data_IF_665675713962
#
_entry.id   IF_665675713962
#
_cell.length_a   1.000
_cell.length_b   1.000
_cell.length_c   1.000
_cell.angle_alpha   90.00
_cell.angle_beta   90.00
_cell.angle_gamma   90.00
#
_symmetry.space_group_name_H-M   'P 1'
#
loop_
_entity.id
_entity.type
_entity.pdbx_description
1 polymer ?
#
# COMPACT_ATOMS: atom_id res chain seq x y z
N UNK A 1 34.82 33.42 -53.45
CA UNK A 1 34.97 32.10 -53.32
C UNK A 1 34.83 31.46 -52.05
N UNK A 2 33.79 30.50 -51.19
CA UNK A 2 33.89 30.24 -50.23
C UNK A 2 34.39 29.96 -48.80
N UNK A 3 34.25 30.06 -48.08
CA UNK A 3 34.72 29.77 -46.47
C UNK A 3 33.81 29.14 -45.86
N UNK A 4 33.37 27.89 -46.03
CA UNK A 4 32.24 27.09 -44.69
C UNK A 4 32.83 27.13 -43.39
N UNK A 5 31.68 27.46 -42.59
CA UNK A 5 32.02 27.50 -41.12
C UNK A 5 31.33 26.24 -40.90
N UNK A 6 31.75 25.11 -40.71
CA UNK A 6 31.50 23.66 -39.59
C UNK A 6 31.29 24.33 -38.33
N UNK A 7 29.81 24.31 -37.98
CA UNK A 7 29.16 24.19 -36.67
C UNK A 7 29.37 22.43 -36.31
N UNK A 8 29.88 22.63 -35.48
CA UNK A 8 30.02 21.05 -34.56
C UNK A 8 28.83 21.35 -33.81
N UNK A 9 28.15 20.97 -33.74
CA UNK A 9 26.31 20.59 -32.86
C UNK A 9 27.44 19.24 -31.90
N UNK A 10 27.65 19.67 -30.50
CA UNK A 10 27.92 18.60 -29.98
C UNK A 10 26.45 18.11 -29.11
N UNK A 11 25.84 17.31 -29.94
CA UNK A 11 25.48 16.43 -29.31
C UNK A 11 25.30 15.59 -27.89
N UNK A 12 24.88 16.58 -26.70
CA UNK A 12 24.94 15.99 -25.50
C UNK A 12 23.72 14.80 -25.30
N UNK A 13 25.09 13.54 -25.06
CA UNK A 13 24.44 12.61 -24.44
C UNK A 13 23.65 12.90 -23.55
N UNK A 14 22.19 13.15 -23.14
CA UNK A 14 21.26 13.02 -22.55
C UNK A 14 21.61 11.36 -21.73
N UNK A 15 22.24 10.93 -20.51
CA UNK A 15 22.06 10.04 -19.82
C UNK A 15 20.60 10.01 -19.56
N UNK A 16 19.84 9.05 -19.94
CA UNK A 16 18.58 8.71 -19.30
C UNK A 16 19.16 8.20 -18.10
N UNK A 17 18.98 8.58 -16.87
CA UNK A 17 18.88 8.39 -15.64
C UNK A 17 18.08 6.87 -15.67
N UNK A 18 17.96 5.93 -15.74
CA UNK A 18 17.23 4.92 -15.06
C UNK A 18 16.54 5.76 -13.66
N UNK A 19 15.35 5.54 -13.52
CA UNK A 19 14.40 6.00 -12.19
C UNK A 19 15.11 5.05 -11.57
N UNK A 20 16.12 5.22 -10.75
CA UNK A 20 16.06 4.26 -9.25
C UNK A 20 14.88 4.28 -8.69
N UNK A 21 14.39 3.03 -8.15
CA UNK A 21 13.08 2.58 -7.67
C UNK A 21 13.42 3.93 -6.38
N UNK A 22 12.21 4.59 -5.71
CA UNK A 22 12.81 5.52 -5.15
C UNK A 22 12.66 4.85 -3.60
N UNK A 23 13.91 5.18 -2.93
CA UNK A 23 13.76 4.29 -1.75
C UNK A 23 13.44 4.95 -0.44
N UNK A 24 12.71 3.95 -0.15
CA UNK A 24 12.29 4.51 1.97
C UNK A 24 13.45 4.11 2.58
N UNK A 25 13.56 5.18 2.52
CA UNK A 25 15.04 5.52 4.18
C UNK A 25 14.89 5.56 5.36
N UNK A 26 14.73 4.59 5.78
CA UNK A 26 14.20 3.54 7.42
C UNK A 26 15.34 4.96 8.79
N UNK A 27 13.98 5.26 9.13
CA UNK A 27 14.36 6.13 10.27
C UNK A 27 14.43 5.27 11.68
N UNK A 28 15.57 4.74 11.86
CA UNK A 28 15.87 3.84 13.14
C UNK A 28 15.74 4.49 14.40
N UNK A 29 15.47 5.74 14.59
CA UNK A 29 15.33 6.25 15.99
C UNK A 29 13.37 5.73 16.36
N UNK A 30 12.87 5.48 15.17
CA UNK A 30 11.41 5.08 15.69
C UNK A 30 11.03 3.30 15.64
N UNK A 31 11.04 2.96 17.04
CA UNK A 31 10.35 1.24 17.02
C UNK A 31 9.55 1.20 17.62
N UNK A 32 8.59 1.81 17.39
CA UNK A 32 7.58 1.28 17.28
C UNK A 32 6.61 3.17 17.42
N UNK A 33 5.18 2.67 16.88
CA UNK A 33 4.47 3.71 16.45
C UNK A 33 3.08 3.04 16.68
N UNK A 34 2.13 4.15 16.32
CA UNK A 34 0.48 3.88 16.47
C UNK A 34 0.47 4.38 14.60
N UNK A 35 0.27 3.64 13.35
CA UNK A 35 -0.05 3.68 12.34
C UNK A 35 -2.18 3.57 12.09
N UNK A 36 -2.04 5.20 11.62
CA UNK A 36 -3.40 5.90 11.77
C UNK A 36 -4.09 5.08 10.29
N UNK A 37 -5.42 5.61 9.95
CA UNK A 37 -6.54 4.65 8.99
C UNK A 37 -5.88 5.78 8.03
N UNK A 38 -5.44 7.42 8.22
CA UNK A 38 -5.33 8.41 6.98
C UNK A 38 -4.41 7.71 6.15
N UNK A 39 -3.13 6.71 6.70
CA UNK A 39 -1.91 6.63 5.85
C UNK A 39 -2.54 5.68 5.05
N UNK A 40 -3.24 4.96 5.06
CA UNK A 40 -4.02 4.23 3.70
C UNK A 40 -4.78 5.38 2.71
N UNK A 41 -5.68 6.21 3.48
CA UNK A 41 -6.38 6.90 2.67
C UNK A 41 -5.50 8.37 2.02
N UNK A 42 -4.62 8.26 2.20
CA UNK A 42 -3.79 9.68 2.20
C UNK A 42 -4.31 10.93 2.56
N UNK A 43 -5.35 10.76 3.60
CA UNK A 43 -5.88 12.21 4.36
C UNK A 43 -4.92 12.85 5.32
N UNK A 44 -4.99 14.11 5.66
CA UNK A 44 -3.98 14.54 6.69
C UNK A 44 -4.00 13.56 7.95
N UNK A 45 -2.40 13.32 8.33
CA UNK A 45 -2.22 12.45 9.61
C UNK A 45 -2.95 12.99 10.63
N UNK A 46 -3.62 12.32 11.92
CA UNK A 46 -4.36 13.02 13.10
C UNK A 46 -3.21 13.69 13.57
N UNK A 47 -3.52 14.43 14.81
CA UNK A 47 -2.52 14.79 15.98
C UNK A 47 -1.78 13.45 16.28
N UNK A 48 -0.29 13.76 16.55
CA UNK A 48 0.68 12.24 17.12
C UNK A 48 0.35 11.69 18.39
N UNK A 49 -1.18 12.86 19.12
CA UNK A 49 -1.20 11.33 20.18
C UNK A 49 -2.52 10.57 19.94
N UNK A 50 -3.06 10.99 18.43
CA UNK A 50 -4.12 10.11 18.17
C UNK A 50 -3.99 9.10 17.97
N UNK A 51 -4.62 7.98 18.72
CA UNK A 51 -4.74 6.37 18.75
C UNK A 51 -5.97 5.81 18.24
N UNK A 52 -6.92 7.07 17.53
CA UNK A 52 -8.28 6.39 16.64
C UNK A 52 -7.79 5.90 15.06
N UNK A 53 -8.79 4.97 15.32
CA UNK A 53 -8.77 4.50 13.96
C UNK A 53 -10.59 4.49 13.57
N UNK A 54 -10.39 5.53 13.06
CA UNK A 54 -11.83 6.58 12.28
C UNK A 54 -11.48 6.21 10.84
N UNK A 55 -12.53 5.74 10.61
CA UNK A 55 -12.85 5.61 8.53
C UNK A 55 -13.33 6.76 8.51
N UNK A 56 -12.89 8.05 8.39
CA UNK A 56 -12.82 9.37 8.07
C UNK A 56 -13.28 9.16 6.21
N UNK A 57 -14.21 10.06 5.51
CA UNK A 57 -14.94 10.21 4.28
C UNK A 57 -13.44 10.71 3.53
N UNK A 58 -13.82 10.04 2.40
CA UNK A 58 -12.55 9.84 1.50
C UNK A 58 -13.28 9.52 -0.13
N UNK A 59 -13.37 10.38 -0.91
CA UNK A 59 -13.66 9.49 -2.35
C UNK A 59 -11.80 10.38 -3.84
N UNK A 60 -11.45 9.41 -3.56
CA UNK A 60 -9.96 10.07 -3.96
C UNK A 60 -9.73 8.52 -5.09
N UNK A 61 -9.01 9.21 -6.31
CA UNK A 61 -8.39 8.34 -7.16
C UNK A 61 -6.56 8.83 -7.14
N UNK A 62 -5.81 8.30 -7.04
CA UNK A 62 -4.27 8.27 -6.80
C UNK A 62 -3.84 7.17 -7.53
N UNK A 63 -2.47 7.72 -8.05
CA UNK A 63 -1.65 6.62 -8.72
C UNK A 63 -0.36 6.19 -7.97
N UNK A 64 0.08 4.85 -8.68
CA UNK A 64 1.06 3.95 -7.70
C UNK A 64 2.09 3.60 -8.51
N UNK A 65 2.78 3.22 -7.97
CA UNK A 65 4.27 2.44 -9.18
C UNK A 65 4.26 0.95 -8.64
N UNK A 66 4.37 0.20 -9.81
CA UNK A 66 4.45 -1.49 -9.58
C UNK A 66 5.46 -2.23 -9.76
N UNK A 67 6.70 -2.56 -9.14
CA UNK A 67 8.11 -3.13 -9.35
C UNK A 67 8.12 -4.60 -9.52
N UNK A 68 8.09 -5.10 -10.56
CA UNK A 68 7.94 -6.67 -10.90
C UNK A 68 8.97 -7.25 -10.84
N UNK A 69 8.93 -8.93 -10.52
CA UNK A 69 10.32 -9.43 -10.31
C UNK A 69 11.68 -9.23 -11.34
N UNK A 70 10.73 -8.99 -12.74
CA UNK A 70 12.01 -8.90 -13.28
C UNK A 70 12.34 -7.19 -13.27
N UNK A 71 12.12 -6.56 -12.77
CA UNK A 71 12.70 -5.16 -12.32
C UNK A 71 12.36 -4.51 -13.13
N UNK A 72 11.06 -4.97 -13.74
CA UNK A 72 9.93 -3.61 -15.11
C UNK A 72 9.55 -2.80 -14.00
N UNK A 73 8.54 -1.82 -14.32
CA UNK A 73 7.93 -1.15 -14.37
C UNK A 73 6.58 -0.91 -14.22
N UNK A 74 5.20 -1.27 -13.63
CA UNK A 74 4.19 -1.24 -14.16
C UNK A 74 3.68 0.51 -13.10
N UNK A 75 2.49 0.92 -13.74
CA UNK A 75 1.79 2.10 -12.75
C UNK A 75 0.57 1.81 -12.95
N UNK A 76 -0.21 2.05 -11.63
CA UNK A 76 -2.12 1.88 -12.36
C UNK A 76 -2.63 3.10 -11.28
N UNK A 77 -3.89 2.92 -10.77
CA UNK A 77 -4.38 4.00 -10.54
C UNK A 77 -5.25 3.24 -9.10
N UNK A 78 -5.58 3.75 -8.18
CA UNK A 78 -6.56 3.79 -7.55
C UNK A 78 -7.32 3.75 -7.04
N UNK A 79 -9.19 4.18 -7.23
CA UNK A 79 -9.57 4.71 -6.71
C UNK A 79 -10.26 4.17 -4.79
N UNK A 80 -10.35 5.19 -4.03
CA UNK A 80 -10.86 4.86 -2.93
C UNK A 80 -11.80 5.53 -2.07
N UNK A 81 -13.38 5.28 -1.78
CA UNK A 81 -14.34 5.64 -1.30
C UNK A 81 -14.86 4.91 -0.46
N UNK A 82 -15.31 5.82 0.58
CA UNK A 82 -16.06 5.25 2.21
C UNK A 82 -15.91 6.97 3.00
N UNK A 83 -16.61 6.02 4.15
CA UNK A 83 -16.60 5.04 4.85
C UNK A 83 -18.32 4.84 4.10
N UNK A 84 -18.62 3.24 3.90
CA UNK A 84 -20.17 2.89 3.96
C UNK A 84 -20.30 1.48 4.49
N UNK A 85 -22.03 1.09 4.74
CA UNK A 85 -22.21 0.03 5.62
C UNK A 85 -21.94 -0.76 4.48
N UNK A 86 -21.98 -2.22 5.25
CA UNK A 86 -21.63 -3.16 4.14
C UNK A 86 -21.59 -4.57 5.03
N UNK A 87 -22.74 -5.48 4.48
CA UNK A 87 -23.57 -6.78 4.51
C UNK A 87 -22.28 -7.21 4.13
N UNK A 88 -21.41 -8.36 4.89
CA UNK A 88 -20.18 -8.94 4.11
C UNK A 88 -20.14 -10.25 4.35
N UNK A 89 -18.70 -11.11 5.15
CA UNK A 89 -19.68 -12.65 5.35
C UNK A 89 -20.34 -13.36 6.38
N UNK A 90 -20.74 -14.42 6.15
CA UNK A 90 -21.80 -14.37 6.92
C UNK A 90 -22.75 -13.37 7.28
N UNK A 91 -22.96 -12.26 6.38
CA UNK A 91 -23.82 -10.87 7.05
C UNK A 91 -23.28 -10.56 8.22
N UNK A 92 -22.68 -10.29 8.47
CA UNK A 92 -21.47 -9.41 9.28
C UNK A 92 -21.66 -8.41 8.88
N UNK A 93 -21.94 -7.37 9.43
CA UNK A 93 -21.63 -5.64 9.54
C UNK A 93 -20.47 -4.87 9.68
N UNK A 94 -19.84 -4.17 8.50
CA UNK A 94 -18.59 -3.72 8.29
C UNK A 94 -19.02 -2.23 8.08
N UNK A 95 -18.60 -1.42 8.82
CA UNK A 95 -17.94 -0.39 8.21
C UNK A 95 -16.57 -0.34 7.08
N UNK A 96 -16.76 0.02 5.91
CA UNK A 96 -15.74 -0.28 4.67
C UNK A 96 -15.14 0.90 4.00
N UNK A 97 -14.33 1.15 3.29
CA UNK A 97 -13.71 1.83 2.81
C UNK A 97 -14.21 0.69 1.18
N UNK A 98 -14.42 1.17 0.01
CA UNK A 98 -14.49 0.25 -1.21
C UNK A 98 -13.42 0.57 -2.22
N UNK A 99 -12.48 0.06 -2.63
CA UNK A 99 -11.56 0.10 -3.32
C UNK A 99 -11.76 -0.41 -4.64
N UNK A 100 -10.99 0.77 -6.21
CA UNK A 100 -11.07 0.37 -7.06
C UNK A 100 -10.00 0.45 -7.34
N UNK A 101 -9.55 -1.23 -8.17
CA UNK A 101 -7.49 -1.49 -8.65
C UNK A 101 -7.98 -1.64 -10.22
N UNK A 102 -7.19 -2.17 -10.76
CA UNK A 102 -7.09 -2.08 -12.34
C UNK A 102 -8.20 -3.20 -12.19
N UNK A 103 -8.31 -4.48 -11.43
CA UNK A 103 -8.37 -5.96 -12.33
C UNK A 103 -9.72 -6.16 -10.87
N UNK A 104 -10.11 -4.87 -9.67
CA UNK A 104 -10.62 -5.52 -8.97
C UNK A 104 -11.79 -4.43 -8.47
N UNK A 105 -12.62 -4.64 -7.88
CA UNK A 105 -13.51 -3.72 -6.76
C UNK A 105 -13.61 -4.60 -5.83
N UNK A 106 -12.89 -4.06 -4.45
CA UNK A 106 -12.63 -4.66 -3.15
C UNK A 106 -12.78 -3.81 -2.20
N UNK A 107 -13.58 -4.03 -0.71
CA UNK A 107 -14.01 -3.32 0.34
C UNK A 107 -13.25 -4.16 1.48
N UNK A 108 -12.65 -2.91 1.65
CA UNK A 108 -11.35 -3.03 3.10
C UNK A 108 -12.31 -2.34 4.36
N UNK A 109 -12.11 -3.36 5.50
CA UNK A 109 -12.64 -2.80 6.80
C UNK A 109 -11.63 -3.64 8.13
N UNK A 110 -11.69 -2.93 9.06
CA UNK A 110 -11.34 -3.66 10.28
C UNK A 110 -10.77 -5.16 10.46
N UNK A 111 -9.63 -5.57 10.76
CA UNK A 111 -9.52 -7.13 11.61
C UNK A 111 -9.98 -6.58 12.87
N UNK A 112 -10.71 -8.03 13.65
CA UNK A 112 -11.38 -7.98 14.88
C UNK A 112 -10.65 -7.60 15.93
N UNK A 113 -8.96 -7.66 15.79
CA UNK A 113 -8.31 -7.01 16.89
C UNK A 113 -7.52 -5.98 16.97
N UNK A 114 -7.96 -5.25 15.87
CA UNK A 114 -7.74 -3.63 15.22
C UNK A 114 -5.97 -4.02 14.62
N UNK A 115 -6.10 -4.49 14.46
CA UNK A 115 -4.44 -4.41 14.35
C UNK A 115 -3.70 -3.95 12.43
N UNK A 116 -4.99 -4.33 11.58
CA UNK A 116 -4.94 -4.28 10.11
C UNK A 116 -6.74 -3.84 9.44
N UNK A 117 -6.04 -3.33 8.20
CA UNK A 117 -7.51 -3.22 7.45
C UNK A 117 -6.87 -4.18 6.27
N UNK A 118 -8.03 -5.41 5.98
CA UNK A 118 -8.04 -6.00 4.91
C UNK A 118 -9.20 -6.29 4.40
N UNK A 119 -9.22 -7.71 3.11
CA UNK A 119 -10.39 -7.53 2.59
C UNK A 119 -11.54 -8.10 2.74
N UNK A 120 -12.75 -7.68 3.25
CA UNK A 120 -13.72 -8.07 3.34
C UNK A 120 -14.39 -8.57 2.21
N UNK A 121 -14.35 -8.03 1.31
CA UNK A 121 -14.87 -8.19 -0.18
C UNK A 121 -13.81 -8.65 -1.37
N UNK A 122 -14.20 -8.46 -1.97
CA UNK A 122 -12.75 -8.74 -3.13
C UNK A 122 -14.08 -9.70 -4.82
N UNK A 123 -14.10 -8.70 -5.74
CA UNK A 123 -14.86 -9.14 -7.01
C UNK A 123 -14.16 -10.37 -7.40
N UNK A 124 -13.25 -10.87 -7.35
CA UNK A 124 -12.40 -12.22 -7.83
C UNK A 124 -12.70 -13.33 -7.03
N UNK A 125 -12.83 -13.46 -6.20
CA UNK A 125 -13.52 -14.42 -4.53
C UNK A 125 -14.47 -14.14 -3.82
N UNK A 126 -14.90 -13.60 -3.68
CA UNK A 126 -16.42 -12.69 -2.84
C UNK A 126 -16.21 -12.17 -1.66
N UNK A 127 -16.82 -12.80 -0.47
CA UNK A 127 -16.24 -12.51 0.82
C UNK A 127 -15.64 -13.06 1.22
N UNK A 128 -14.70 -11.92 1.93
CA UNK A 128 -13.45 -12.19 2.94
C UNK A 128 -13.63 -11.61 4.60
N UNK A 129 -13.61 -12.68 5.63
CA UNK A 129 -13.32 -12.38 6.92
C UNK A 129 -12.14 -12.57 7.58
N UNK A 130 -11.32 -11.56 8.48
CA UNK A 130 -10.25 -11.79 8.96
C UNK A 130 -8.84 -11.57 8.43
N UNK A 131 -8.62 -10.88 7.34
CA UNK A 131 -7.63 -10.55 6.27
C UNK A 131 -6.54 -9.24 6.98
N UNK A 132 -5.60 -9.53 7.15
CA UNK A 132 -4.67 -8.45 7.36
C UNK A 132 -3.61 -8.08 5.59
N UNK A 133 -4.10 -6.67 5.35
CA UNK A 133 -3.19 -5.78 4.24
C UNK A 133 -2.65 -5.01 4.58
N UNK A 134 -3.59 -4.07 5.03
CA UNK A 134 -2.52 -3.46 5.86
C UNK A 134 -2.47 -2.39 7.13
N UNK A 135 -1.69 -2.56 7.87
CA UNK A 135 -0.95 -2.19 8.85
C UNK A 135 -1.64 -1.01 9.29
N UNK A 136 -2.48 -1.49 10.89
CA UNK A 136 -2.87 -0.46 11.86
C UNK A 136 -2.84 -0.52 13.00
N UNK A 137 -2.80 0.49 13.94
CA UNK A 137 -3.08 0.74 15.39
C UNK A 137 -0.86 0.50 15.47
N UNK A 138 -1.29 0.01 17.06
CA UNK A 138 0.18 -0.23 17.29
C UNK A 138 1.02 -1.56 16.78
N UNK A 139 2.26 -1.09 15.95
CA UNK A 139 3.09 -2.02 15.70
C UNK A 139 4.35 -1.49 15.96
N UNK A 140 5.34 -2.58 15.62
CA UNK A 140 6.96 -2.43 16.17
C UNK A 140 7.70 -2.69 15.14
N UNK A 141 9.04 -1.99 14.73
CA UNK A 141 9.67 -2.03 13.49
C UNK A 141 10.61 -3.67 13.71
N UNK A 142 10.20 -4.25 12.68
CA UNK A 142 10.31 -5.98 12.33
C UNK A 142 9.15 -6.89 12.63
N UNK A 143 8.26 -6.05 13.30
CA UNK A 143 6.70 -6.83 13.72
C UNK A 143 6.38 -7.69 12.86
N UNK A 144 5.67 -8.61 13.24
CA UNK A 144 5.40 -9.73 12.28
C UNK A 144 3.44 -10.30 13.00
N UNK A 145 2.56 -10.12 12.21
CA UNK A 145 1.50 -10.92 12.70
C UNK A 145 0.64 -11.44 11.61
N UNK A 146 0.36 -12.61 12.07
CA UNK A 146 -0.62 -13.47 10.85
C UNK A 146 -2.13 -13.39 11.41
N UNK A 147 -3.06 -13.52 10.31
CA UNK A 147 -4.34 -13.92 10.48
C UNK A 147 -4.60 -15.03 9.34
N UNK A 148 -5.81 -15.31 9.93
CA UNK A 148 -6.35 -16.60 9.69
C UNK A 148 -7.68 -15.75 8.82
N UNK A 149 -7.63 -16.09 7.78
CA UNK A 149 -8.58 -15.53 6.90
C UNK A 149 -9.57 -16.38 5.89
N UNK A 150 -10.73 -16.32 5.78
CA UNK A 150 -11.59 -17.12 6.07
C UNK A 150 -12.37 -16.53 4.89
N UNK A 151 -12.15 -17.67 3.97
CA UNK A 151 -13.09 -17.23 2.69
C UNK A 151 -14.72 -18.00 1.83
N UNK A 152 -15.71 -17.36 1.16
CA UNK A 152 -16.26 -18.74 1.16
C UNK A 152 -16.30 -20.36 1.03
N UNK A 153 -15.27 -20.32 0.24
CA UNK A 153 -14.69 -21.81 0.25
C UNK A 153 -14.02 -22.55 0.52
N UNK A 154 -12.71 -21.62 1.38
CA UNK A 154 -11.89 -21.98 1.72
C UNK A 154 -11.07 -20.88 2.91
N UNK A 155 -10.04 -21.62 3.92
CA UNK A 155 -8.98 -20.61 4.81
C UNK A 155 -7.94 -20.34 4.09
N UNK A 156 -7.37 -19.38 4.49
CA UNK A 156 -5.55 -19.10 3.91
C UNK A 156 -4.97 -18.20 5.72
N UNK A 157 -4.05 -18.55 5.12
CA UNK A 157 -3.12 -16.90 6.42
C UNK A 157 -2.84 -15.90 5.58
N UNK A 158 -2.59 -14.74 5.75
CA UNK A 158 -2.38 -13.98 5.70
C UNK A 158 -1.08 -13.27 6.18
N UNK A 159 -0.08 -12.33 6.42
CA UNK A 159 0.89 -12.23 6.98
C UNK A 159 1.00 -10.34 6.81
N UNK A 160 1.27 -9.53 8.12
CA UNK A 160 1.95 -8.47 7.80
C UNK A 160 3.15 -8.57 8.10
N UNK A 161 4.07 -7.30 7.81
CA UNK A 161 5.85 -7.58 8.51
C UNK A 161 6.25 -6.66 8.06
N UNK A 162 6.58 -5.45 9.47
CA UNK A 162 7.15 -4.41 8.86
C UNK A 162 8.27 -4.03 8.74
N UNK A 163 8.41 -3.79 7.73
CA UNK A 163 10.09 -3.80 6.94
C UNK A 163 10.78 -2.14 7.64
N UNK A 164 9.93 -1.66 7.35
CA UNK A 164 9.89 0.21 8.05
C UNK A 164 9.08 0.94 8.16
N UNK A 165 9.32 1.06 9.78
CA UNK A 165 8.01 1.68 10.44
C UNK A 165 8.27 3.22 10.14
N UNK A 166 9.15 3.91 9.86
CA UNK A 166 9.23 5.06 9.50
C UNK A 166 10.06 5.17 8.52
N UNK A 167 10.31 5.93 8.03
CA UNK A 167 10.97 6.30 6.46
C UNK A 167 10.95 7.52 5.86
N UNK A 168 11.65 8.11 5.35
CA UNK A 168 11.18 9.58 4.22
C UNK A 168 11.17 8.83 3.15
N UNK A 169 10.23 9.14 1.84
CA UNK A 169 10.50 8.38 1.24
C UNK A 169 10.42 9.82 -0.06
N UNK A 170 10.49 9.59 -0.82
CA UNK A 170 10.63 11.37 -1.98
C UNK A 170 10.53 12.68 -1.27
N UNK A 171 10.98 12.52 -0.19
CA UNK A 171 11.26 13.83 0.61
C UNK A 171 10.11 13.81 1.65
N UNK A 172 9.31 12.85 1.44
CA UNK A 172 8.32 12.71 2.75
C UNK A 172 8.55 12.08 3.94
N UNK A 173 8.56 12.49 4.98
CA UNK A 173 8.98 12.00 6.19
C UNK A 173 7.55 10.81 6.69
N UNK A 174 8.02 10.46 7.51
CA UNK A 174 6.73 9.19 8.39
C UNK A 174 5.97 8.34 7.28
N UNK A 175 6.48 8.00 6.21
CA UNK A 175 6.21 7.23 5.45
C UNK A 175 6.13 5.50 5.70
N UNK A 176 5.57 4.71 5.69
CA UNK A 176 6.03 2.99 5.68
C UNK A 176 5.77 1.96 4.86
N UNK A 177 7.12 1.54 4.93
CA UNK A 177 7.67 -0.28 4.41
C UNK A 177 7.23 -0.74 4.96
N UNK A 178 6.07 -2.36 4.68
CA UNK A 178 5.59 -3.26 4.83
C UNK A 178 5.26 -4.15 3.89
N UNK A 179 5.58 -5.76 4.32
CA UNK A 179 5.60 -6.79 3.61
C UNK A 179 4.24 -7.47 3.92
N UNK A 180 3.53 -7.85 2.97
CA UNK A 180 2.55 -8.75 2.58
C UNK A 180 2.75 -10.01 1.99
N UNK A 181 1.90 -11.13 2.60
CA UNK A 181 2.53 -12.41 2.07
C UNK A 181 0.56 -13.33 2.21
N UNK A 182 0.73 -14.49 1.57
CA UNK A 182 0.46 -15.49 2.12
C UNK A 182 0.64 -17.16 1.95
N UNK A 183 0.28 -18.01 2.59
CA UNK A 183 0.31 -19.18 2.41
C UNK A 183 0.45 -19.97 1.13
N UNK A 184 -0.63 -19.18 0.14
CA UNK A 184 -0.48 -19.73 -0.71
C UNK A 184 0.73 -18.82 -2.15
N UNK A 185 1.27 -18.51 -1.21
CA UNK A 185 2.97 -17.70 -2.28
C UNK A 185 2.55 -16.80 -2.87
N UNK A 186 1.69 -15.85 -2.26
CA UNK A 186 1.65 -14.38 -2.51
C UNK A 186 2.72 -13.33 -2.10
N UNK A 187 3.47 -12.78 -2.44
CA UNK A 187 4.47 -12.03 -1.73
C UNK A 187 4.55 -10.50 -2.52
N UNK A 188 4.08 -9.12 -1.71
CA UNK A 188 4.33 -7.86 -1.59
C UNK A 188 4.84 -7.19 -1.10
N UNK A 189 5.40 -6.30 -1.33
CA UNK A 189 5.79 -5.00 -0.37
C UNK A 189 5.15 -3.87 -0.66
N UNK A 190 4.76 -2.83 0.18
CA UNK A 190 4.14 -1.76 -0.24
C UNK A 190 4.85 -0.90 0.71
N UNK A 191 4.76 0.63 0.21
CA UNK A 191 5.28 1.89 0.92
C UNK A 191 4.08 2.70 0.54
N UNK A 192 3.48 3.23 1.62
CA UNK A 192 2.69 4.26 2.20
C UNK A 192 3.16 5.61 2.58
N UNK A 193 2.92 6.90 2.14
CA UNK A 193 3.47 8.06 2.08
C UNK A 193 2.21 8.91 2.65
N UNK A 194 2.39 9.53 4.01
CA UNK A 194 1.63 10.76 4.20
C UNK A 194 1.24 11.58 3.14
N UNK A 195 -0.68 12.11 3.33
CA UNK A 195 -0.82 12.47 2.27
C UNK A 195 -1.22 12.21 0.94
N UNK A 196 -0.49 10.84 0.53
CA UNK A 196 -0.25 10.12 -0.65
C UNK A 196 -1.20 8.85 -1.02
N UNK A 197 -1.37 8.11 0.54
CA UNK A 197 -1.60 6.82 0.50
C UNK A 197 -0.54 5.91 -0.03
N UNK A 198 -1.14 4.69 -0.89
CA UNK A 198 -0.01 3.89 -1.71
C UNK A 198 0.74 4.39 -2.48
N UNK A 199 2.13 4.83 -2.67
CA UNK A 199 3.28 5.52 -3.30
C UNK A 199 4.10 4.17 -4.00
N UNK A 200 4.33 3.09 -3.67
CA UNK A 200 4.89 1.82 -3.78
C UNK A 200 4.17 0.82 -3.54
N UNK A 201 3.93 -0.25 -4.84
CA UNK A 201 3.97 -1.96 -4.59
C UNK A 201 5.52 -2.69 -5.18
N UNK A 202 5.57 -3.64 -4.50
CA UNK A 202 6.53 -4.37 -5.09
C UNK A 202 5.94 -5.95 -5.20
N UNK A 203 6.29 -6.29 -6.45
CA UNK A 203 5.60 -7.50 -6.56
C UNK A 203 6.93 -8.26 -6.44
N UNK A 204 7.05 -9.51 -5.56
CA UNK A 204 8.26 -10.49 -5.16
C UNK A 204 7.92 -11.77 -5.70
N UNK A 205 6.74 -12.09 -5.44
CA UNK A 205 5.98 -13.18 -5.62
C UNK A 205 4.34 -13.41 -6.33
N UNK A 206 4.25 -13.38 -7.18
CA UNK A 206 2.81 -13.18 -7.60
C UNK A 206 2.68 -12.79 -8.98
N UNK A 207 1.61 -13.30 -9.94
CA UNK A 207 1.07 -13.04 -10.91
C UNK A 207 -0.27 -12.08 -11.05
N UNK A 208 -0.25 -10.54 -11.74
CA UNK A 208 -1.02 -10.06 -12.33
C UNK A 208 -1.98 -10.98 -13.57
#
# INVERSE_FOLDING_TARGET
>A
MAVAAALLVAAGTGAAHAADALVCEHDATVTERFIPVELLTGLPLPAPESQALTFGEVDRTYPFVDVLPDGSVGSGEVALKGPMKWSGYRGIEFEVYERKVPRAHERFALTEDKSAIGRVYDQRFGNAYNEGKFPVGKWQQGQKKNYDTLYNTRSAVSSLEIEKLSCTYDGIAGALQYRWRTNNGLDYGYIYAPGKGVVQVFTYKGGR
#
